data_IF_974666401560
#
_entry.id   IF_974666401560
#
_cell.length_a   1.000
_cell.length_b   1.000
_cell.length_c   1.000
_cell.angle_alpha   90.00
_cell.angle_beta   90.00
_cell.angle_gamma   90.00
#
_symmetry.space_group_name_H-M   'P 1'
#
loop_
_entity.id
_entity.type
_entity.pdbx_description
1 polymer ?
#
# COMPACT_ATOMS: atom_id res chain seq x y z
N UNK A 1 22.38 38.52 20.29
CA UNK A 1 22.31 37.19 19.24
C UNK A 1 21.89 37.45 17.69
N UNK A 2 22.90 37.96 16.55
CA UNK A 2 22.19 38.10 15.50
C UNK A 2 21.66 37.45 14.48
N UNK A 3 20.06 36.91 14.29
CA UNK A 3 20.39 35.77 13.32
C UNK A 3 20.22 36.35 12.01
N UNK A 4 21.40 35.68 11.35
CA UNK A 4 22.07 35.96 10.02
C UNK A 4 20.58 35.22 8.77
N UNK A 5 19.94 35.68 8.53
CA UNK A 5 18.66 34.79 7.62
C UNK A 5 19.84 34.61 6.41
N UNK A 6 19.92 33.54 5.70
CA UNK A 6 20.33 32.55 4.79
C UNK A 6 19.42 33.50 3.71
N UNK A 7 20.55 33.72 2.77
CA UNK A 7 20.32 34.41 1.73
C UNK A 7 18.96 33.77 0.69
N UNK A 8 17.95 34.39 -0.13
CA UNK A 8 17.03 33.75 -1.13
C UNK A 8 17.72 33.12 -2.14
N UNK A 9 19.17 32.82 -2.36
CA UNK A 9 19.69 32.32 -3.23
C UNK A 9 20.02 31.14 -2.55
N UNK A 10 20.20 30.23 -0.79
CA UNK A 10 19.81 29.39 -0.47
C UNK A 10 18.71 28.87 -0.72
N UNK A 11 17.63 29.03 -0.45
CA UNK A 11 16.38 28.57 -1.03
C UNK A 11 15.88 28.34 -2.23
N UNK A 12 16.13 28.86 -3.43
CA UNK A 12 16.16 28.88 -4.47
C UNK A 12 16.57 27.50 -4.32
N UNK A 13 18.05 26.92 -4.01
CA UNK A 13 18.71 25.22 -4.40
C UNK A 13 17.54 24.20 -3.70
N UNK A 14 16.64 24.80 -2.83
CA UNK A 14 15.61 23.51 -2.35
C UNK A 14 14.51 23.06 -3.21
N UNK A 15 13.87 24.44 -4.11
CA UNK A 15 13.08 24.44 -5.19
C UNK A 15 13.16 22.96 -6.26
N UNK A 16 14.64 22.38 -6.29
CA UNK A 16 15.11 21.64 -7.40
C UNK A 16 15.22 20.06 -6.86
N UNK A 17 14.64 20.04 -5.49
CA UNK A 17 14.18 18.50 -4.71
C UNK A 17 13.18 18.23 -5.40
N UNK A 18 12.69 17.71 -6.51
CA UNK A 18 12.01 17.14 -7.01
C UNK A 18 11.62 15.52 -6.31
N UNK A 19 10.32 15.34 -5.77
CA UNK A 19 10.66 13.93 -5.01
C UNK A 19 10.99 13.05 -6.39
N UNK A 20 11.65 11.71 -6.34
CA UNK A 20 11.95 11.34 -7.06
C UNK A 20 10.89 10.05 -7.08
N UNK A 21 10.14 9.69 -8.00
CA UNK A 21 9.19 8.46 -8.11
C UNK A 21 10.07 7.49 -8.57
N UNK A 22 10.43 6.28 -8.32
CA UNK A 22 10.81 4.81 -8.87
C UNK A 22 9.51 3.93 -9.10
N UNK A 23 9.50 3.36 -9.48
CA UNK A 23 8.51 2.31 -10.40
C UNK A 23 9.53 1.14 -10.55
N UNK A 24 8.44 0.20 -9.70
CA UNK A 24 9.15 -1.56 -10.27
C UNK A 24 7.92 -2.73 -9.73
N UNK A 25 8.47 -3.58 -10.42
CA UNK A 25 7.89 -5.08 -9.90
C UNK A 25 7.51 -5.23 -8.65
N UNK A 26 6.81 -6.02 -8.02
CA UNK A 26 6.87 -6.62 -6.71
C UNK A 26 7.53 -7.71 -7.10
N UNK A 27 8.30 -8.15 -5.55
CA UNK A 27 9.13 -9.45 -5.77
C UNK A 27 8.25 -10.63 -4.34
N UNK A 28 7.51 -11.55 -4.62
CA UNK A 28 6.69 -12.23 -3.93
C UNK A 28 7.77 -13.45 -3.36
N UNK A 29 7.42 -13.34 -1.71
CA UNK A 29 8.37 -14.74 -0.66
C UNK A 29 8.12 -15.86 -1.21
N UNK A 30 8.87 -17.01 -0.98
CA UNK A 30 8.48 -18.12 -1.04
C UNK A 30 8.56 -18.50 0.01
N UNK A 31 8.98 -18.02 0.89
CA UNK A 31 9.31 -18.32 2.96
C UNK A 31 7.94 -18.27 2.98
N UNK A 32 7.49 -18.95 3.82
CA UNK A 32 6.21 -19.32 4.57
C UNK A 32 5.10 -19.03 3.97
N UNK A 33 5.26 -18.85 2.79
CA UNK A 33 3.49 -18.60 1.75
C UNK A 33 3.22 -20.19 1.87
N UNK A 34 1.77 -19.83 2.25
CA UNK A 34 0.79 -20.93 2.25
C UNK A 34 -0.19 -20.89 0.90
N UNK A 35 -0.41 -21.99 0.21
CA UNK A 35 -1.98 -21.74 -0.53
C UNK A 35 -1.53 -20.80 -1.77
N UNK A 36 -0.65 -20.43 -2.05
CA UNK A 36 -0.46 -19.98 -3.60
C UNK A 36 0.39 -20.55 -4.64
N UNK A 37 0.07 -20.47 -5.68
CA UNK A 37 1.48 -20.17 -6.63
C UNK A 37 1.42 -18.81 -7.03
N UNK A 38 3.06 -18.88 -7.30
CA UNK A 38 3.73 -17.30 -7.95
C UNK A 38 3.92 -17.04 -9.14
N UNK A 39 3.24 -16.46 -10.38
CA UNK A 39 4.18 -16.06 -11.76
C UNK A 39 4.04 -14.64 -11.80
N UNK A 40 5.29 -14.46 -11.62
CA UNK A 40 5.68 -13.02 -11.66
C UNK A 40 5.04 -12.19 -10.74
N UNK A 41 4.21 -11.18 -11.29
CA UNK A 41 3.93 -10.38 -9.99
C UNK A 41 2.35 -11.13 -9.68
N UNK A 42 1.59 -11.83 -10.16
CA UNK A 42 0.40 -12.86 -9.79
C UNK A 42 0.45 -13.69 -8.99
N UNK A 43 -0.36 -13.81 -7.88
CA UNK A 43 -0.40 -14.95 -7.13
C UNK A 43 -1.86 -15.68 -7.30
N UNK A 44 -1.94 -16.98 -7.34
CA UNK A 44 -3.35 -17.66 -8.15
C UNK A 44 -3.40 -17.89 -6.27
N UNK A 45 -4.84 -18.25 -6.24
CA UNK A 45 -4.46 -19.42 -4.88
C UNK A 45 -5.00 -20.59 -5.03
N UNK A 46 -4.44 -21.57 -4.22
CA UNK A 46 -4.09 -23.13 -4.89
C UNK A 46 -5.00 -23.83 -3.11
N UNK A 47 -5.54 -24.93 -3.21
CA UNK A 47 -6.13 -25.67 -2.68
C UNK A 47 -7.14 -25.35 -2.24
N UNK A 48 -8.04 -25.92 -1.15
CA UNK A 48 -9.44 -25.56 -0.07
C UNK A 48 -9.85 -24.20 -0.11
N UNK A 49 -11.02 -23.80 -0.06
CA UNK A 49 -11.59 -22.17 0.76
C UNK A 49 -11.44 -22.56 1.99
N UNK A 50 -10.93 -20.85 2.27
CA UNK A 50 -10.77 -20.96 4.07
C UNK A 50 -9.40 -19.54 4.06
N UNK A 51 -9.80 -18.41 5.07
CA UNK A 51 -9.33 -18.13 5.35
C UNK A 51 -7.56 -18.37 6.24
N UNK A 52 -7.89 -19.23 6.65
CA UNK A 52 -6.58 -19.98 7.78
C UNK A 52 -6.04 -20.74 6.42
N UNK A 53 -5.91 -20.63 5.11
CA UNK A 53 -5.13 -21.53 4.24
C UNK A 53 -4.70 -20.85 3.24
N UNK A 54 -4.37 -19.84 3.50
CA UNK A 54 -3.40 -18.62 2.37
C UNK A 54 -2.85 -17.62 3.26
N UNK A 55 -1.37 -17.28 2.84
CA UNK A 55 -0.95 -15.96 2.85
C UNK A 55 0.63 -16.07 2.40
N UNK A 56 0.80 -15.19 1.82
CA UNK A 56 1.98 -14.78 1.00
C UNK A 56 2.73 -13.55 1.62
N UNK A 57 3.54 -13.09 1.67
CA UNK A 57 4.09 -11.71 1.54
C UNK A 57 4.86 -11.19 0.74
N UNK A 58 5.80 -10.33 -0.07
CA UNK A 58 6.32 -9.38 -0.94
C UNK A 58 7.94 -9.40 0.05
N UNK A 59 8.67 -9.71 -0.70
CA UNK A 59 10.36 -9.44 -0.07
C UNK A 59 10.47 -8.44 0.31
N UNK A 60 9.76 -7.23 -0.89
CA UNK A 60 10.17 -6.03 0.08
C UNK A 60 9.33 -5.36 0.96
N UNK A 61 10.04 -4.45 1.77
CA UNK A 61 9.87 -3.50 2.77
C UNK A 61 10.07 -2.07 2.65
N UNK A 62 8.92 -1.32 3.08
CA UNK A 62 9.36 0.08 3.50
C UNK A 62 9.01 0.51 4.77
N UNK A 63 9.61 1.86 5.24
CA UNK A 63 9.42 2.53 6.34
C UNK A 63 8.49 3.56 6.22
N UNK A 64 7.53 4.15 6.88
CA UNK A 64 7.08 4.98 7.18
C UNK A 64 7.94 5.98 7.59
N UNK A 65 8.00 7.16 6.82
CA UNK A 65 8.67 8.63 7.00
C UNK A 65 10.49 8.31 5.77
N UNK A 66 10.50 7.75 5.58
CA UNK A 66 11.24 7.40 4.75
C UNK A 66 10.58 8.13 3.01
N UNK A 67 9.42 8.29 2.68
CA UNK A 67 8.68 8.78 1.25
C UNK A 67 7.37 8.72 1.76
N UNK A 68 6.63 8.34 0.57
CA UNK A 68 5.46 7.77 0.18
C UNK A 68 5.66 6.26 -0.61
N UNK A 69 5.08 5.57 -0.50
CA UNK A 69 4.94 4.41 -0.75
C UNK A 69 3.12 4.01 -1.55
N UNK A 70 3.20 3.33 -2.59
CA UNK A 70 1.97 3.13 -2.96
C UNK A 70 2.30 1.67 -3.93
N UNK A 71 1.12 0.86 -4.10
CA UNK A 71 0.73 -0.50 -5.12
C UNK A 71 -0.60 -0.10 -5.42
N UNK A 72 -0.42 -0.47 -6.96
CA UNK A 72 -1.70 -0.75 -7.74
C UNK A 72 -2.00 -2.56 -8.27
N UNK A 73 -3.01 -2.81 -8.22
CA UNK A 73 -3.20 -4.59 -8.14
C UNK A 73 -4.91 -4.37 -8.30
N UNK A 74 -5.08 -5.72 -8.82
CA UNK A 74 -5.99 -5.47 -9.47
C UNK A 74 -6.50 -7.35 -8.88
N UNK A 75 -7.63 -7.91 -8.91
CA UNK A 75 -8.49 -9.23 -8.86
C UNK A 75 -8.73 -9.95 -10.30
N UNK A 76 -8.61 -11.10 -10.23
CA UNK A 76 -9.58 -11.88 -11.27
C UNK A 76 -11.05 -11.68 -11.12
N UNK A 77 -12.26 -11.88 -12.03
CA UNK A 77 -13.80 -11.67 -11.87
C UNK A 77 -14.35 -11.63 -10.58
N UNK A 78 -15.41 -10.73 -10.47
CA UNK A 78 -16.25 -10.46 -9.68
C UNK A 78 -16.08 -11.45 -8.58
N UNK A 79 -17.36 -12.66 -9.33
CA UNK A 79 -17.78 -13.47 -7.96
C UNK A 79 -16.99 -14.51 -7.62
N UNK A 80 -15.67 -14.68 -7.60
CA UNK A 80 -14.95 -15.95 -7.08
C UNK A 80 -13.64 -15.20 -6.48
N UNK A 81 -13.14 -13.67 -6.72
CA UNK A 81 -12.34 -13.09 -6.09
C UNK A 81 -12.71 -12.93 -4.49
N UNK A 82 -11.93 -13.10 -3.72
CA UNK A 82 -12.21 -12.86 -1.84
C UNK A 82 -10.63 -12.85 -1.50
N UNK A 83 -10.08 -11.89 -2.17
CA UNK A 83 -9.04 -11.62 -1.78
C UNK A 83 -8.38 -10.10 -1.26
N UNK A 84 -8.07 -10.57 0.12
CA UNK A 84 -7.45 -8.95 0.79
C UNK A 84 -5.94 -8.81 0.69
N UNK A 85 -5.56 -7.81 -0.19
CA UNK A 85 -4.34 -7.33 -0.33
C UNK A 85 -4.03 -5.85 0.20
N UNK A 86 -2.71 -5.85 0.91
CA UNK A 86 -2.10 -4.40 1.56
C UNK A 86 -0.85 -4.62 1.80
N UNK A 87 -1.12 -3.81 3.34
CA UNK A 87 0.47 -3.50 3.70
C UNK A 87 -0.25 -3.90 5.19
N UNK A 88 1.17 -4.79 5.62
CA UNK A 88 1.00 -5.18 6.77
C UNK A 88 2.45 -5.69 7.58
N UNK A 89 2.58 -5.88 9.09
CA UNK A 89 4.12 -5.39 9.81
C UNK A 89 4.33 -6.50 10.86
N UNK A 90 5.18 -6.58 11.14
CA UNK A 90 5.87 -8.13 12.15
C UNK A 90 5.49 -9.04 11.40
N UNK A 91 4.83 -10.24 11.75
CA UNK A 91 4.87 -11.56 11.22
C UNK A 91 3.79 -11.73 9.66
N UNK A 92 4.47 -12.11 9.30
CA UNK A 92 3.42 -12.94 7.77
C UNK A 92 2.16 -13.61 8.62
N UNK A 93 1.32 -13.81 8.53
CA UNK A 93 -0.34 -14.15 9.68
C UNK A 93 -1.33 -14.27 8.27
N UNK A 94 -1.92 -15.28 8.98
CA UNK A 94 -3.65 -15.19 8.28
C UNK A 94 -4.52 -14.44 8.62
N UNK A 95 -5.54 -13.96 8.01
CA UNK A 95 -6.61 -13.18 8.00
C UNK A 95 -7.84 -13.66 9.04
N UNK A 96 -8.13 -14.73 8.90
CA UNK A 96 -8.84 -15.37 10.40
C UNK A 96 -8.98 -16.84 10.35
N UNK A 97 -9.75 -17.27 11.44
CA UNK A 97 -10.01 -18.69 11.70
C UNK A 97 -8.79 -19.28 12.26
N UNK A 98 -8.58 -20.73 12.48
CA UNK A 98 -7.74 -21.49 13.17
C UNK A 98 -5.89 -21.72 12.90
N UNK A 99 -5.72 -20.54 11.61
CA UNK A 99 -4.57 -20.50 11.36
C UNK A 99 -3.68 -19.82 12.01
N UNK A 100 -2.18 -20.07 12.95
CA UNK A 100 -1.36 -19.57 13.05
C UNK A 100 -0.55 -19.24 13.16
N UNK A 101 0.43 -18.28 12.82
CA UNK A 101 -0.20 -16.75 13.54
C UNK A 101 -1.47 -15.97 13.06
N UNK A 102 -2.25 -15.87 13.73
CA UNK A 102 -2.94 -14.75 12.95
C UNK A 102 -2.58 -12.92 12.84
N UNK A 103 -2.63 -12.49 12.00
CA UNK A 103 -2.08 -11.03 12.01
C UNK A 103 -2.53 -10.73 10.36
N UNK A 104 -4.21 -10.35 10.35
CA UNK A 104 -4.32 -9.43 9.12
C UNK A 104 -3.78 -8.14 8.62
N UNK A 105 -4.02 -7.78 7.62
CA UNK A 105 -3.17 -6.55 7.35
C UNK A 105 -3.54 -6.02 8.05
N UNK A 106 -2.82 -4.48 7.62
CA UNK A 106 -2.89 -3.37 9.14
C UNK A 106 -3.63 -2.70 8.04
N UNK A 107 -3.54 -2.31 7.09
CA UNK A 107 -4.35 -1.73 5.97
C UNK A 107 -4.34 -2.23 4.53
N UNK A 108 -5.67 -2.73 4.01
CA UNK A 108 -5.72 -3.62 3.18
C UNK A 108 -6.90 -3.14 2.24
N UNK A 109 -7.23 -3.74 0.95
CA UNK A 109 -8.25 -3.68 0.22
C UNK A 109 -9.17 -5.18 0.13
N UNK A 110 -10.32 -5.02 0.22
CA UNK A 110 -10.85 -7.04 0.25
C UNK A 110 -11.57 -6.60 -1.08
N UNK A 111 -10.91 -6.89 -1.99
CA UNK A 111 -11.42 -7.79 -3.62
C UNK A 111 -12.86 -8.92 -3.56
N UNK A 112 -13.84 -8.22 -2.59
CA UNK A 112 -15.02 -9.54 -2.97
C UNK A 112 -16.20 -8.77 -3.60
N UNK A 113 -17.55 -9.71 -3.48
CA UNK A 113 -18.77 -8.97 -4.16
C UNK A 113 -19.79 -8.20 -4.18
N UNK A 114 -19.37 -7.93 -2.72
CA UNK A 114 -20.21 -7.11 -1.73
C UNK A 114 -20.36 -5.65 -2.28
N UNK A 115 -18.84 -5.14 -2.65
CA UNK A 115 -18.76 -3.26 -3.00
C UNK A 115 -17.77 -3.85 -3.89
N UNK A 116 -17.76 -2.63 -4.21
CA UNK A 116 -16.97 -2.31 -5.46
C UNK A 116 -15.32 -2.00 -4.72
N UNK A 117 -15.30 -1.61 -4.16
CA UNK A 117 -13.77 -0.94 -3.07
C UNK A 117 -14.23 -1.59 -1.51
N UNK A 118 -13.45 -2.26 -0.36
CA UNK A 118 -13.77 -2.34 1.08
C UNK A 118 -12.59 -1.72 1.59
N UNK A 119 -12.20 -1.18 2.20
CA UNK A 119 -11.17 -0.60 3.14
C UNK A 119 -11.53 -1.46 4.51
N UNK A 120 -10.31 -1.92 5.28
CA UNK A 120 -10.14 -2.56 5.58
C UNK A 120 -8.50 -2.11 6.65
N UNK A 121 -8.92 -2.03 7.77
CA UNK A 121 -8.19 -1.52 9.09
C UNK A 121 -7.14 -2.99 10.11
N UNK A 122 -6.66 -3.51 10.34
CA UNK A 122 -6.52 -4.38 11.37
C UNK A 122 -7.47 -5.46 11.17
N UNK A 123 -7.64 -5.82 10.13
CA UNK A 123 -9.25 -6.94 9.52
C UNK A 123 -10.01 -6.52 9.90
N UNK A 124 -10.68 -5.09 10.12
CA UNK A 124 -11.91 -4.51 10.28
C UNK A 124 -12.46 -3.45 8.99
N UNK A 125 -13.28 -3.90 8.71
CA UNK A 125 -14.34 -2.98 7.35
C UNK A 125 -14.14 -1.82 8.34
N UNK A 126 -13.90 -1.12 7.44
CA UNK A 126 -13.86 0.40 8.39
C UNK A 126 -14.59 1.32 6.46
N UNK A 127 -14.36 0.96 5.49
CA UNK A 127 -15.59 2.03 4.60
C UNK A 127 -15.89 0.44 3.55
N UNK A 128 -17.08 0.95 2.59
CA UNK A 128 -17.58 0.05 1.54
C UNK A 128 -18.39 1.60 0.78
N UNK A 129 -17.94 0.85 -0.25
CA UNK A 129 -17.55 2.14 -1.75
C UNK A 129 -19.61 1.98 -2.08
N UNK A 130 -20.04 0.82 -1.80
CA UNK A 130 -21.26 0.04 -2.82
C UNK A 130 -20.95 0.07 -4.11
N UNK A 131 -21.82 -0.16 -5.03
CA UNK A 131 -21.63 -0.74 -6.48
C UNK A 131 -21.29 -1.93 -6.27
N UNK A 132 -21.26 -2.54 -7.84
CA UNK A 132 -20.29 -4.16 -8.31
C UNK A 132 -19.75 -4.04 -8.53
N UNK A 133 -18.43 -4.81 -8.17
CA UNK A 133 -17.08 -4.96 -8.49
C UNK A 133 -16.98 -5.50 -9.67
N UNK A 134 -16.17 -4.69 -10.91
CA UNK A 134 -15.56 -5.82 -12.05
C UNK A 134 -14.28 -6.15 -12.03
N UNK A 135 -14.29 -7.84 -13.20
CA UNK A 135 -13.04 -7.88 -13.02
C UNK A 135 -12.15 -6.81 -13.79
N UNK A 136 -12.08 -5.77 -14.42
CA UNK A 136 -11.20 -5.26 -14.61
C UNK A 136 -10.86 -4.00 -13.67
N UNK A 137 -11.51 -3.72 -12.71
CA UNK A 137 -11.07 -2.45 -11.56
C UNK A 137 -10.11 -2.78 -10.67
N UNK A 138 -9.28 -1.70 -10.91
CA UNK A 138 -8.23 -1.42 -9.94
C UNK A 138 -8.13 -0.66 -9.14
N UNK A 139 -6.98 -1.10 -7.93
CA UNK A 139 -7.14 -0.63 -6.62
C UNK A 139 -6.00 0.13 -6.49
N UNK A 140 -5.44 0.62 -5.75
CA UNK A 140 -4.26 1.45 -5.37
C UNK A 140 -4.62 1.71 -3.72
N UNK A 141 -3.47 1.74 -2.88
CA UNK A 141 -2.80 1.39 -1.65
C UNK A 141 -1.57 2.77 -2.02
N UNK A 142 -2.38 3.56 -0.61
CA UNK A 142 -0.75 4.44 -0.56
C UNK A 142 -0.70 4.62 0.72
N UNK A 143 0.81 4.87 1.67
CA UNK A 143 0.99 5.29 2.72
C UNK A 143 1.89 6.60 2.33
N UNK A 144 1.95 7.74 2.86
CA UNK A 144 2.77 8.75 2.67
C UNK A 144 3.53 9.22 3.69
N UNK A 145 4.33 9.76 3.64
CA UNK A 145 5.84 10.05 4.95
C UNK A 145 4.83 10.00 6.10
N UNK A 146 3.78 10.78 6.37
CA UNK A 146 3.35 10.93 7.47
C UNK A 146 2.61 9.96 8.38
N UNK A 147 2.46 9.34 7.48
CA UNK A 147 1.31 8.24 7.93
C UNK A 147 -0.27 7.72 7.71
N UNK A 148 -0.64 9.06 6.34
CA UNK A 148 -1.49 8.60 6.02
C UNK A 148 -1.83 7.46 4.97
N UNK A 149 -2.80 6.96 5.09
CA UNK A 149 -2.99 5.71 4.22
C UNK A 149 -4.57 6.08 3.25
N UNK A 150 -4.20 6.20 1.40
CA UNK A 150 -5.15 6.36 1.01
C UNK A 150 -5.56 5.13 0.04
N UNK A 151 -7.15 4.89 -0.05
CA UNK A 151 -7.46 3.63 -0.63
C UNK A 151 -8.17 4.05 -2.10
N UNK A 152 -8.15 3.83 -2.94
CA UNK A 152 -8.38 4.48 -4.62
C UNK A 152 -8.87 3.52 -5.14
N UNK A 153 -9.48 3.36 -6.04
CA UNK A 153 -10.53 3.07 -6.90
C UNK A 153 -10.75 3.36 -8.62
N UNK A 154 -9.89 2.77 -9.48
CA UNK A 154 -10.31 2.72 -11.52
C UNK A 154 -11.11 2.20 -11.49
N UNK A 155 -12.17 2.36 -11.45
CA UNK A 155 -13.40 1.49 -11.98
C UNK A 155 -13.50 1.55 -13.20
N UNK A 156 -13.75 0.07 -13.84
CA UNK A 156 -13.31 -0.37 -15.78
C UNK A 156 -11.97 -0.42 -15.58
N UNK A 157 -10.59 0.00 -14.64
CA UNK A 157 -9.51 0.04 -14.94
C UNK A 157 -8.89 0.88 -15.83
N UNK A 158 -9.72 2.04 -16.48
CA UNK A 158 -9.04 2.92 -17.24
C UNK A 158 -9.63 4.24 -16.16
N UNK A 159 -9.24 5.60 -16.73
CA UNK A 159 -9.58 7.24 -16.51
C UNK A 159 -8.72 6.89 -15.24
N UNK A 160 -9.26 8.18 -14.50
CA UNK A 160 -8.59 8.35 -13.36
C UNK A 160 -9.01 8.07 -11.80
N UNK A 161 -7.61 7.87 -11.01
CA UNK A 161 -7.91 7.22 -9.82
C UNK A 161 -8.76 8.14 -8.63
N UNK A 162 -9.83 7.33 -8.38
CA UNK A 162 -10.86 7.98 -7.65
C UNK A 162 -10.33 8.03 -5.84
N UNK A 163 -9.94 8.62 -5.27
CA UNK A 163 -9.89 8.20 -3.59
C UNK A 163 -11.22 7.89 -3.21
N UNK A 164 -11.21 6.99 -2.71
CA UNK A 164 -12.67 6.39 -1.90
C UNK A 164 -12.40 6.88 -0.33
N UNK A 165 -11.48 6.33 0.32
CA UNK A 165 -11.32 6.81 1.80
C UNK A 165 -9.68 6.76 2.31
N UNK A 166 -9.76 7.46 3.22
CA UNK A 166 -8.22 7.81 4.04
C UNK A 166 -8.58 7.77 5.69
N UNK A 167 -7.15 7.24 6.37
CA UNK A 167 -7.03 6.74 7.67
C UNK A 167 -5.61 7.59 7.79
N UNK A 168 -5.36 7.85 9.19
CA UNK A 168 -3.88 7.65 10.00
C UNK A 168 -3.70 6.72 10.21
N UNK A 169 -2.55 7.14 11.21
CA UNK A 169 -1.70 6.37 11.86
C UNK A 169 -1.40 4.53 11.61
N UNK A 170 -0.57 5.31 10.00
CA UNK A 170 0.67 4.23 9.66
C UNK A 170 1.72 4.41 10.40
N UNK A 171 2.83 3.87 10.54
CA UNK A 171 3.89 4.16 11.21
C UNK A 171 4.90 2.73 11.32
N UNK A 172 6.17 2.64 11.21
CA UNK A 172 7.41 1.82 11.33
C UNK A 172 7.41 0.90 9.98
N UNK A 173 7.88 -0.29 9.84
CA UNK A 173 8.13 -0.95 8.36
C UNK A 173 7.16 -2.09 8.23
N UNK A 174 6.57 -1.63 6.98
CA UNK A 174 5.75 -3.15 6.14
C UNK A 174 6.21 -3.60 5.14
N UNK A 175 5.24 -4.78 4.84
CA UNK A 175 5.53 -5.41 3.68
C UNK A 175 4.18 -5.84 2.84
N UNK A 176 3.96 -5.59 1.82
CA UNK A 176 2.84 -6.15 1.45
C UNK A 176 2.50 -7.74 1.59
N UNK A 177 1.39 -7.60 1.98
CA UNK A 177 0.41 -9.28 2.41
C UNK A 177 -1.01 -9.43 1.69
N UNK A 178 -1.14 -9.99 1.41
CA UNK A 178 -2.22 -11.48 0.54
C UNK A 178 -3.13 -12.22 2.06
N UNK A 179 -3.91 -12.18 1.33
CA UNK A 179 -5.02 -13.65 2.38
C UNK A 179 -6.18 -13.82 1.43
N UNK A 180 -6.03 -14.98 0.72
CA UNK A 180 -7.51 -15.13 0.06
C UNK A 180 -8.52 -16.06 0.65
N UNK A 181 -9.42 -16.30 0.46
CA UNK A 181 -10.57 -17.83 0.97
C UNK A 181 -10.59 -18.25 -0.30
N UNK A 182 -11.21 -17.63 -1.08
CA UNK A 182 -11.47 -18.68 -2.24
C UNK A 182 -10.80 -19.10 -3.21
N UNK A 183 -10.73 -20.94 -3.47
CA UNK A 183 -9.67 -21.41 -4.23
C UNK A 183 -9.53 -20.96 -5.60
N UNK A 184 -10.08 -20.37 -5.98
CA UNK A 184 -9.91 -19.55 -7.50
C UNK A 184 -9.47 -18.20 -7.34
N UNK A 185 -9.19 -17.14 -6.46
CA UNK A 185 -8.91 -15.84 -5.83
C UNK A 185 -7.58 -15.89 -6.72
N UNK A 186 -7.20 -14.53 -7.26
CA UNK A 186 -5.99 -14.27 -7.81
C UNK A 186 -6.09 -12.61 -7.39
N UNK A 187 -4.73 -12.51 -7.90
CA UNK A 187 -3.97 -11.12 -7.80
C UNK A 187 -3.22 -10.40 -8.08
N UNK A 188 -2.97 -9.66 -9.00
CA UNK A 188 -1.99 -9.06 -10.02
C UNK A 188 -1.51 -7.57 -9.21
N UNK A 189 -0.44 -7.89 -8.87
CA UNK A 189 0.37 -6.09 -8.36
C UNK A 189 0.90 -5.78 -9.93
N UNK A 190 0.18 -4.47 -10.25
CA UNK A 190 0.71 -4.07 -11.42
C UNK A 190 2.15 -3.60 -11.12
N UNK A 191 2.28 -2.68 -10.13
CA UNK A 191 3.28 -1.66 -9.86
C UNK A 191 3.53 -1.67 -8.25
N UNK A 192 4.86 -0.98 -8.20
CA UNK A 192 5.21 -0.79 -6.72
C UNK A 192 5.70 0.54 -6.50
N UNK A 193 5.98 1.72 -6.26
CA UNK A 193 5.98 2.86 -6.89
C UNK A 193 6.46 3.75 -5.16
N UNK A 194 7.95 4.09 -4.86
CA UNK A 194 8.23 4.57 -3.89
C UNK A 194 8.64 5.98 -4.74
N UNK A 195 8.14 6.64 -3.91
CA UNK A 195 8.61 8.62 -4.07
C UNK A 195 9.27 8.64 -2.62
N UNK A 196 10.48 9.02 -3.14
CA UNK A 196 11.93 9.27 -1.76
C UNK A 196 11.59 11.23 -1.83
N UNK A 197 11.69 11.88 -0.69
CA UNK A 197 12.46 12.73 -0.77
C UNK A 197 13.70 13.26 -0.57
N UNK A 198 14.12 13.68 -1.29
CA UNK A 198 15.82 13.40 -1.11
C UNK A 198 16.03 14.71 -0.59
N UNK A 199 16.81 14.59 0.62
CA UNK A 199 16.78 15.57 1.16
C UNK A 199 18.32 16.74 0.50
N UNK A 200 18.44 17.70 0.81
CA UNK A 200 19.51 18.26 -0.10
C UNK A 200 20.76 17.89 0.85
N UNK A 201 21.80 17.41 -0.50
CA UNK A 201 23.01 16.78 0.24
C UNK A 201 23.95 18.38 0.92
N UNK A 202 23.44 19.07 1.03
CA UNK A 202 24.14 20.09 1.47
C UNK A 202 23.91 20.87 3.00
N UNK A 203 22.42 20.40 3.62
CA UNK A 203 22.11 20.79 4.58
C UNK A 203 22.77 19.87 5.90
N UNK A 204 23.67 20.62 6.51
CA UNK A 204 24.75 20.77 7.96
C UNK A 204 23.77 19.55 8.52
N UNK A 205 24.32 18.81 9.39
CA UNK A 205 23.24 17.78 10.81
C UNK A 205 23.10 19.34 11.26
N UNK A 206 21.99 19.70 11.60
CA UNK A 206 21.78 20.72 12.77
C UNK A 206 21.20 21.95 12.03
N UNK A 207 21.11 21.89 11.39
CA UNK A 207 20.55 23.33 10.19
C UNK A 207 18.83 23.31 10.27
N UNK A 208 18.68 24.00 11.18
CA UNK A 208 17.15 24.10 11.55
C UNK A 208 16.56 25.35 10.43
N UNK A 209 15.38 24.34 9.60
CA UNK A 209 14.80 24.99 8.52
C UNK A 209 13.71 25.46 9.28
N UNK A 210 13.40 26.97 9.33
CA UNK A 210 12.67 27.97 9.60
C UNK A 210 11.89 27.89 8.10
N UNK A 211 10.88 26.86 8.17
CA UNK A 211 9.67 27.85 6.79
C UNK A 211 9.11 29.16 7.23
N UNK A 212 8.90 29.90 6.71
CA UNK A 212 8.80 31.30 6.99
C UNK A 212 7.36 31.20 5.94
N UNK A 213 6.07 30.90 7.08
CA UNK A 213 5.02 30.98 6.58
C UNK A 213 4.40 32.15 6.60
N UNK A 214 4.68 32.23 4.70
CA UNK A 214 3.87 33.74 4.24
C UNK A 214 2.69 34.07 4.53
N UNK A 215 1.98 34.19 5.67
CA UNK A 215 0.67 34.27 5.86
C UNK A 215 0.28 34.92 5.43
N UNK A 216 -0.57 34.44 4.48
CA UNK A 216 -2.00 35.15 3.92
C UNK A 216 -3.29 34.46 3.90
#
# INVERSE_FOLDING_TARGET
MTIKYLDSKRISGLSTDTPTETTSNITWSTTGKVGYNISGTTISRTGSAGWSLSKIQSEDTFTVGEGTFRIEFSGNGASVNTTQLGFNKGTLGYHYGSGSPQNPCKFAIYMAGGDQLEAFVNGTKVYGSGGTRSASDKYRLEINNDGLVKYYLQAGGTGSWVKKHEVTGASGTYFIQANSHSASSEATVHSKTVTTIVKPTNVQDNSILVEKDTGR
#
